data_IF_593721044110
#
_entry.id   IF_593721044110
#
_cell.length_a   1.000
_cell.length_b   1.000
_cell.length_c   1.000
_cell.angle_alpha   90.00
_cell.angle_beta   90.00
_cell.angle_gamma   90.00
#
_symmetry.space_group_name_H-M   'P 1'
#
loop_
_entity.id
_entity.type
_entity.pdbx_description
1 polymer ?
#
# COMPACT_ATOMS: atom_id res chain seq x y z
N UNK A 1 13.90 2.69 11.62
CA UNK A 1 15.49 3.82 11.47
C UNK A 1 15.97 2.41 10.07
N UNK A 2 16.69 1.62 10.59
CA UNK A 2 16.99 0.72 9.67
C UNK A 2 15.96 0.88 7.94
N UNK A 3 15.27 0.55 8.07
CA UNK A 3 14.25 0.55 6.47
C UNK A 3 14.72 1.77 6.08
N UNK A 4 15.46 3.03 6.81
CA UNK A 4 15.54 4.12 5.80
C UNK A 4 16.96 3.56 5.56
N UNK A 5 17.82 3.17 6.35
CA UNK A 5 19.31 3.80 6.46
C UNK A 5 19.88 2.34 5.57
N UNK A 6 19.13 1.66 5.13
CA UNK A 6 19.22 0.57 4.39
C UNK A 6 19.46 0.82 2.76
N UNK A 7 20.54 0.77 2.41
CA UNK A 7 20.44 0.98 0.37
C UNK A 7 19.96 -0.23 -0.35
N UNK A 8 19.61 -1.11 0.16
CA UNK A 8 18.89 -2.26 -0.20
C UNK A 8 17.51 -2.49 -0.30
N UNK A 9 16.41 -2.30 -1.22
CA UNK A 9 15.15 -2.37 -0.65
C UNK A 9 15.10 -3.85 -0.26
N UNK A 10 15.39 -4.90 -0.58
CA UNK A 10 15.13 -5.57 0.09
C UNK A 10 15.06 -5.83 1.31
N UNK A 11 16.45 -5.49 2.04
CA UNK A 11 16.79 -5.16 3.36
C UNK A 11 16.19 -4.35 3.96
N UNK A 12 15.42 -2.84 3.22
CA UNK A 12 14.61 -2.21 4.00
C UNK A 12 13.53 -2.86 4.00
N UNK A 13 12.59 -3.95 3.20
CA UNK A 13 11.55 -4.45 3.63
C UNK A 13 11.56 -5.80 4.63
N UNK A 14 12.55 -6.30 4.90
CA UNK A 14 12.63 -7.02 5.81
C UNK A 14 12.86 -6.45 7.05
N UNK A 15 13.55 -5.58 7.37
CA UNK A 15 13.53 -4.60 8.30
C UNK A 15 12.28 -3.71 8.92
N UNK A 16 10.88 -3.67 7.59
CA UNK A 16 10.02 -3.07 7.84
C UNK A 16 9.16 -4.25 8.51
N UNK A 17 9.09 -5.40 7.94
CA UNK A 17 8.18 -6.53 8.01
C UNK A 17 8.81 -6.47 9.87
N UNK A 18 9.91 -6.97 10.21
CA UNK A 18 10.31 -6.82 11.69
C UNK A 18 9.59 -5.73 12.48
N UNK A 19 9.60 -4.56 12.00
CA UNK A 19 8.76 -3.53 12.70
C UNK A 19 7.33 -3.91 13.00
N UNK A 20 6.49 -4.17 12.07
CA UNK A 20 5.32 -4.63 12.31
C UNK A 20 5.07 -5.36 12.97
N UNK A 21 5.88 -6.86 13.10
CA UNK A 21 5.64 -7.87 13.87
C UNK A 21 6.13 -7.44 15.50
N UNK A 22 7.40 -6.04 15.84
CA UNK A 22 7.51 -5.64 16.94
C UNK A 22 5.89 -5.13 17.61
N UNK A 23 5.38 -4.36 16.56
CA UNK A 23 4.22 -3.29 16.99
C UNK A 23 3.14 -4.25 17.31
N UNK A 24 2.92 -5.49 16.53
CA UNK A 24 1.96 -6.60 16.72
C UNK A 24 2.12 -7.04 18.21
N UNK A 25 3.05 -7.28 18.56
CA UNK A 25 3.74 -8.33 19.86
C UNK A 25 3.48 -6.84 21.46
N UNK A 26 3.89 -5.37 20.53
CA UNK A 26 3.00 -4.54 21.70
C UNK A 26 1.81 -4.11 22.19
N UNK A 27 1.00 -4.53 20.55
CA UNK A 27 -0.60 -4.79 20.93
C UNK A 27 -1.12 -5.63 21.55
N UNK A 28 -0.52 -6.85 21.51
CA UNK A 28 -0.74 -8.12 22.36
C UNK A 28 -0.37 -8.07 23.94
N UNK A 29 0.47 -7.11 24.10
CA UNK A 29 0.65 -6.61 25.40
C UNK A 29 -0.22 -5.38 26.12
N UNK A 30 -0.59 -4.92 25.14
CA UNK A 30 -2.18 -3.85 25.59
C UNK A 30 -3.55 -5.06 25.23
N UNK A 31 -3.53 -6.29 25.38
CA UNK A 31 -4.20 -6.67 25.69
C UNK A 31 -5.75 -6.72 23.74
N UNK A 32 -5.15 -6.25 23.01
CA UNK A 32 -5.61 -5.76 22.03
C UNK A 32 -5.26 -6.94 20.83
N UNK A 33 -5.89 -8.28 21.44
CA UNK A 33 -5.43 -9.43 20.45
C UNK A 33 -6.13 -9.56 19.32
N UNK A 34 -7.44 -9.07 18.45
CA UNK A 34 -7.64 -9.11 17.09
C UNK A 34 -7.01 -8.14 16.23
N UNK A 35 -6.65 -6.65 17.00
CA UNK A 35 -5.64 -5.67 16.06
C UNK A 35 -4.87 -6.22 15.80
N UNK A 36 -3.64 -7.37 16.47
CA UNK A 36 -2.62 -7.65 16.30
C UNK A 36 -2.33 -8.62 15.70
N UNK A 37 -3.61 -9.14 15.47
CA UNK A 37 -3.73 -10.53 14.80
C UNK A 37 -4.14 -9.71 13.37
N UNK A 38 -4.46 -8.89 13.06
CA UNK A 38 -5.09 -8.31 11.60
C UNK A 38 -3.71 -7.57 11.23
N UNK A 39 -3.11 -6.70 12.03
CA UNK A 39 -1.62 -6.19 11.77
C UNK A 39 -1.00 -7.40 10.37
N UNK A 40 -0.50 -8.61 11.44
CA UNK A 40 0.35 -9.45 11.34
C UNK A 40 -0.22 -10.54 9.86
N UNK A 41 -1.59 -10.78 9.82
CA UNK A 41 -1.81 -11.33 8.86
C UNK A 41 -2.65 -10.40 7.79
N UNK A 42 -2.57 -9.01 7.69
CA UNK A 42 -2.95 -8.11 6.57
C UNK A 42 -1.72 -7.38 6.21
N UNK A 43 -0.96 -6.44 6.79
CA UNK A 43 0.34 -5.57 6.71
C UNK A 43 1.64 -6.67 6.73
N UNK A 44 1.61 -7.59 7.39
CA UNK A 44 3.05 -8.42 7.32
C UNK A 44 2.58 -9.63 5.87
N UNK A 45 1.63 -10.57 6.27
CA UNK A 45 1.18 -11.31 5.86
C UNK A 45 0.98 -11.32 3.74
N UNK A 46 -0.46 -9.64 3.55
CA UNK A 46 -0.59 -10.05 2.65
C UNK A 46 0.12 -8.61 1.64
N UNK A 47 0.40 -7.41 2.22
CA UNK A 47 0.65 -6.29 1.85
C UNK A 47 2.54 -6.20 1.51
N UNK A 48 3.11 -6.88 2.50
CA UNK A 48 4.41 -6.88 2.65
C UNK A 48 5.15 -7.74 1.62
N UNK A 49 4.71 -9.12 1.54
CA UNK A 49 4.81 -10.31 0.62
C UNK A 49 4.86 -9.58 -0.72
N UNK A 50 3.58 -9.34 -1.10
CA UNK A 50 3.46 -8.55 -2.14
C UNK A 50 4.21 -7.63 -2.66
N UNK A 51 4.52 -6.69 -1.77
CA UNK A 51 5.84 -5.74 -1.69
C UNK A 51 7.28 -6.33 -2.00
N UNK A 52 7.44 -6.79 -1.01
CA UNK A 52 8.65 -7.97 -1.60
C UNK A 52 8.47 -8.56 -3.28
N UNK A 53 7.68 -9.47 -3.31
CA UNK A 53 7.53 -9.74 -4.54
C UNK A 53 8.03 -8.29 -5.96
N UNK A 54 6.82 -7.41 -5.69
CA UNK A 54 7.06 -6.07 -6.82
C UNK A 54 8.85 -5.90 -6.49
N UNK A 55 9.25 -5.45 -5.68
CA UNK A 55 10.66 -5.21 -5.35
C UNK A 55 12.00 -5.99 -6.04
N UNK A 56 11.80 -7.12 -5.94
CA UNK A 56 12.66 -8.10 -6.14
C UNK A 56 11.93 -8.60 -8.12
N UNK A 57 10.83 -8.23 -8.49
CA UNK A 57 10.74 -8.46 -10.01
C UNK A 57 11.51 -7.33 -10.61
N UNK A 58 11.30 -6.00 -9.69
CA UNK A 58 11.71 -4.80 -10.30
C UNK A 58 13.48 -5.05 -9.83
N UNK A 59 14.53 -4.82 -10.70
CA UNK A 59 15.46 -4.93 -10.91
C UNK A 59 16.15 -3.60 -10.38
N UNK A 60 16.02 -3.15 -9.24
CA UNK A 60 16.18 -1.82 -9.04
C UNK A 60 17.61 -1.36 -9.01
N UNK A 61 18.40 -1.61 -10.06
CA UNK A 61 20.00 -0.75 -10.26
C UNK A 61 20.86 0.50 -9.54
N UNK A 62 21.12 -0.24 -8.27
CA UNK A 62 21.06 1.30 -7.93
C UNK A 62 22.74 2.47 -8.04
N UNK A 63 22.41 2.74 -9.54
CA UNK A 63 23.04 3.61 -9.98
C UNK A 63 22.79 5.06 -9.53
N UNK A 64 24.29 5.59 -9.37
CA UNK A 64 24.30 6.64 -7.98
C UNK A 64 24.56 8.14 -8.97
N UNK A 65 23.32 8.58 -8.73
CA UNK A 65 23.41 10.28 -8.67
C UNK A 65 23.75 10.45 -7.48
N UNK A 66 24.51 10.82 -7.08
CA UNK A 66 25.11 11.40 -5.26
C UNK A 66 24.88 12.51 -5.24
N UNK A 67 24.52 13.66 -6.51
CA UNK A 67 24.29 15.19 -5.92
C UNK A 67 23.25 15.63 -5.31
N UNK A 68 21.57 15.12 -5.06
CA UNK A 68 20.50 15.64 -4.72
C UNK A 68 20.14 15.29 -2.95
N UNK A 69 20.32 13.93 -2.75
CA UNK A 69 19.91 13.46 -1.72
C UNK A 69 20.19 13.77 -0.67
N UNK A 70 21.82 14.66 -0.74
CA UNK A 70 22.59 15.10 0.80
C UNK A 70 22.42 16.53 1.07
N UNK A 71 21.42 17.30 0.06
CA UNK A 71 20.84 18.47 0.28
C UNK A 71 19.53 18.42 1.12
N UNK A 72 18.76 17.83 1.19
CA UNK A 72 17.23 17.77 1.57
C UNK A 72 17.52 17.27 3.23
N UNK A 73 18.46 15.98 3.43
CA UNK A 73 18.93 15.44 4.80
C UNK A 73 18.64 16.44 5.77
N UNK A 74 19.57 17.76 5.77
CA UNK A 74 19.54 18.33 6.79
C UNK A 74 18.06 18.83 7.15
N UNK A 75 17.60 19.35 6.27
CA UNK A 75 15.86 20.00 6.18
C UNK A 75 14.91 18.77 6.81
N UNK A 76 15.31 17.75 6.70
CA UNK A 76 14.24 16.59 7.26
C UNK A 76 14.82 16.15 8.58
N UNK A 77 15.76 16.46 8.67
CA UNK A 77 16.48 16.52 10.24
C UNK A 77 15.93 18.04 11.09
N UNK A 78 15.71 18.91 10.71
CA UNK A 78 15.19 20.22 11.16
C UNK A 78 13.77 20.07 11.41
N UNK A 79 13.18 19.28 10.70
CA UNK A 79 11.19 19.31 10.62
C UNK A 79 11.36 18.24 11.74
N UNK A 80 12.15 16.70 11.67
CA UNK A 80 11.79 15.51 12.98
C UNK A 80 12.30 16.21 14.32
N UNK A 81 13.32 17.33 13.95
CA UNK A 81 13.79 17.75 15.70
C UNK A 81 12.46 18.80 16.03
N UNK A 82 11.81 19.37 15.29
CA UNK A 82 10.79 20.48 15.19
C UNK A 82 9.75 19.96 15.77
N UNK A 83 9.15 18.32 15.44
CA UNK A 83 7.92 17.74 15.34
C UNK A 83 8.53 16.81 17.37
N UNK A 84 9.48 16.57 17.01
CA UNK A 84 9.83 15.97 18.56
C UNK A 84 10.16 16.43 19.63
N UNK A 85 10.83 17.96 19.07
CA UNK A 85 10.51 18.52 20.01
C UNK A 85 9.22 19.15 20.88
N UNK A 86 7.70 19.40 19.79
CA UNK A 86 6.83 19.63 19.91
C UNK A 86 5.53 18.23 20.76
N UNK A 87 6.48 16.85 20.46
CA UNK A 87 5.76 16.20 20.75
C UNK A 87 6.39 15.70 22.50
N UNK A 88 7.56 16.60 23.15
CA UNK A 88 8.08 16.12 24.27
C UNK A 88 7.77 17.53 24.95
N UNK A 89 7.50 18.41 24.17
CA UNK A 89 6.68 19.35 25.61
C UNK A 89 5.27 19.61 25.52
N UNK A 90 4.42 18.99 24.45
CA UNK A 90 3.18 18.47 24.72
C UNK A 90 2.97 17.28 26.13
N UNK A 91 4.17 16.04 26.17
CA UNK A 91 3.69 15.13 26.91
C UNK A 91 4.39 16.26 28.07
N UNK A 92 5.70 16.69 28.53
CA UNK A 92 5.45 17.46 29.57
C UNK A 92 4.87 18.70 30.05
N UNK A 93 3.92 19.12 29.53
CA UNK A 93 3.28 20.33 29.89
C UNK A 93 1.66 19.62 30.33
N UNK A 94 1.21 18.62 29.66
CA UNK A 94 0.15 17.53 29.79
C UNK A 94 0.33 16.25 31.19
N UNK A 95 1.60 16.37 31.28
CA UNK A 95 2.07 15.12 32.25
C UNK A 95 1.36 14.64 33.34
N UNK A 96 0.62 16.30 34.06
CA UNK A 96 -0.08 15.97 34.98
C UNK A 96 -1.93 16.14 34.66
N UNK A 97 -2.11 15.91 33.54
CA UNK A 97 -3.68 15.06 32.81
C UNK A 97 -3.50 13.82 32.51
N UNK A 98 -2.02 13.13 32.38
CA UNK A 98 -1.74 11.87 32.50
C UNK A 98 -1.58 11.36 33.51
N UNK A 99 -2.57 11.75 34.49
CA UNK A 99 -2.83 10.69 36.13
C UNK A 99 -3.80 9.67 36.17
N UNK A 100 -2.60 8.62 35.60
CA UNK A 100 -3.45 7.11 35.25
C UNK A 100 -4.12 6.96 36.78
N UNK A 101 -4.16 7.73 37.74
CA UNK A 101 -4.83 7.27 38.61
C UNK A 101 -6.98 7.45 38.73
N UNK A 102 -7.31 8.33 37.62
CA UNK A 102 -8.50 8.60 37.06
C UNK A 102 -8.93 7.75 35.70
N UNK A 103 -8.42 6.82 35.35
CA UNK A 103 -8.71 5.71 34.60
C UNK A 103 -9.01 4.30 35.63
N UNK A 104 -10.47 4.64 35.69
CA UNK A 104 -11.45 3.58 36.42
C UNK A 104 -11.39 2.92 35.20
N UNK A 105 -10.37 1.92 34.89
CA UNK A 105 -10.47 0.34 34.40
C UNK A 105 -11.44 0.07 35.11
N UNK A 106 -12.60 0.30 34.62
CA UNK A 106 -13.25 -0.31 34.76
C UNK A 106 -12.86 -1.99 34.63
N UNK A 107 -13.24 -3.05 35.47
CA UNK A 107 -12.43 -4.60 35.34
C UNK A 107 -13.06 -4.67 33.77
N UNK A 108 -11.42 -4.88 33.16
CA UNK A 108 -12.27 -5.21 31.81
C UNK A 108 -13.26 -6.61 31.62
N UNK A 109 -14.35 -6.61 31.54
CA UNK A 109 -15.27 -7.30 31.57
C UNK A 109 -14.85 -8.51 30.19
N UNK A 110 -14.68 -9.73 30.71
CA UNK A 110 -13.84 -10.67 30.32
C UNK A 110 -14.78 -11.36 28.17
N UNK A 111 -14.83 -10.10 27.93
CA UNK A 111 -15.45 -10.07 26.75
C UNK A 111 -14.65 -10.01 25.49
N UNK A 112 -14.31 -10.81 25.09
CA UNK A 112 -13.77 -10.62 23.91
C UNK A 112 -13.87 -9.10 23.03
N UNK A 113 -12.44 -8.75 22.97
CA UNK A 113 -12.32 -7.53 22.30
C UNK A 113 -12.67 -8.03 20.57
N UNK A 114 -12.93 -9.24 20.21
CA UNK A 114 -13.37 -9.11 18.62
C UNK A 114 -15.15 -8.82 18.47
N UNK A 115 -15.50 -9.28 19.86
CA UNK A 115 -17.28 -8.82 19.82
C UNK A 115 -17.77 -7.78 20.01
N UNK A 116 -16.92 -7.03 20.74
CA UNK A 116 -17.28 -5.54 21.08
C UNK A 116 -16.60 -4.78 19.64
N UNK A 117 -15.62 -4.93 19.50
CA UNK A 117 -15.18 -4.82 17.95
C UNK A 117 -16.41 -4.78 16.59
N UNK A 118 -17.04 -5.90 16.73
CA UNK A 118 -18.03 -6.86 15.91
C UNK A 118 -19.36 -5.63 15.92
N UNK A 119 -19.56 -5.70 17.49
CA UNK A 119 -20.83 -4.98 18.05
C UNK A 119 -20.55 -4.01 17.19
N UNK A 120 -19.50 -2.62 17.66
CA UNK A 120 -19.56 -1.81 17.09
C UNK A 120 -19.03 -0.85 15.89
N UNK A 121 -18.93 -1.84 15.10
CA UNK A 121 -18.57 -1.99 13.47
C UNK A 121 -20.03 -2.36 12.58
N UNK A 122 -20.76 -3.08 12.83
CA UNK A 122 -22.08 -3.32 12.27
C UNK A 122 -22.76 -2.26 13.23
N UNK A 123 -23.17 -1.49 14.39
CA UNK A 123 -24.18 -1.08 15.44
C UNK A 123 -23.89 0.61 14.54
N UNK A 124 -22.99 0.91 14.95
CA UNK A 124 -22.59 2.32 14.68
C UNK A 124 -21.81 2.97 13.52
N UNK A 125 -21.16 1.73 13.20
CA UNK A 125 -19.77 2.01 12.10
C UNK A 125 -19.96 1.44 10.69
N UNK A 126 -21.74 1.16 10.81
CA UNK A 126 -22.13 0.17 9.59
C UNK A 126 -21.46 1.22 7.88
N UNK A 127 -21.83 2.72 8.04
CA UNK A 127 -21.52 3.14 6.99
C UNK A 127 -19.79 3.82 6.62
N UNK A 128 -19.02 3.37 7.73
CA UNK A 128 -17.87 3.17 7.02
C UNK A 128 -17.19 1.98 7.29
N UNK A 129 -18.19 0.99 7.48
CA UNK A 129 -17.65 -0.70 6.78
C UNK A 129 -18.30 -0.90 5.69
N UNK A 130 -19.49 -0.07 4.50
CA UNK A 130 -19.89 -0.41 4.10
C UNK A 130 -18.74 0.50 2.72
N UNK A 131 -18.46 1.88 3.17
CA UNK A 131 -17.46 2.08 2.32
C UNK A 131 -16.12 1.62 2.23
N UNK A 132 -15.84 1.01 3.01
CA UNK A 132 -14.75 -0.42 3.01
C UNK A 132 -14.53 -0.80 2.14
N UNK A 133 -15.65 -1.60 2.02
CA UNK A 133 -16.13 -2.53 1.57
C UNK A 133 -16.05 -2.07 0.10
N UNK A 134 -16.72 -1.18 0.00
CA UNK A 134 -16.28 -0.17 -1.66
C UNK A 134 -15.21 0.04 -2.28
N UNK A 135 -14.41 0.25 -1.40
CA UNK A 135 -12.96 0.62 -1.03
C UNK A 135 -12.35 -0.07 -2.18
N UNK A 136 -12.32 -1.41 -1.13
CA UNK A 136 -12.01 -3.25 -1.35
C UNK A 136 -12.55 -3.56 -2.73
N UNK A 137 -13.28 -3.31 -3.56
CA UNK A 137 -14.18 -3.40 -4.51
C UNK A 137 -13.87 -2.47 -5.60
N UNK A 138 -13.42 -1.71 -5.83
CA UNK A 138 -12.27 -0.38 -6.23
C UNK A 138 -11.27 -0.95 -6.82
N UNK A 139 -10.84 -1.36 -5.10
CA UNK A 139 -9.02 -1.15 -5.70
C UNK A 139 -9.21 -3.18 -6.22
N UNK A 140 -9.98 -3.64 -6.45
CA UNK A 140 -9.52 -5.00 -7.80
C UNK A 140 -10.20 -4.76 -8.83
N UNK A 141 -11.26 -4.04 -9.08
CA UNK A 141 -11.35 -3.18 -10.51
C UNK A 141 -9.97 -2.21 -11.05
N UNK A 142 -9.43 -1.38 -10.15
CA UNK A 142 -8.55 -1.02 -10.45
C UNK A 142 -7.06 -1.51 -10.77
N UNK A 143 -6.79 -2.53 -9.64
CA UNK A 143 -5.86 -3.62 -10.25
C UNK A 143 -6.03 -4.57 -11.17
N UNK A 144 -7.34 -4.85 -11.61
CA UNK A 144 -7.40 -5.48 -13.39
C UNK A 144 -7.23 -4.67 -14.20
N UNK A 145 -8.29 -3.81 -14.41
CA UNK A 145 -8.05 -3.06 -15.18
C UNK A 145 -6.94 -2.56 -16.00
N UNK A 146 -5.68 -2.09 -14.47
CA UNK A 146 -4.32 -1.47 -14.74
C UNK A 146 -3.29 -2.74 -15.57
N UNK A 147 -3.32 -3.71 -15.25
CA UNK A 147 -2.78 -4.96 -15.25
C UNK A 147 -2.97 -6.00 -16.36
N UNK A 148 -4.36 -5.66 -17.07
CA UNK A 148 -4.90 -6.52 -18.29
C UNK A 148 -4.41 -5.77 -19.62
N UNK A 149 -3.20 -6.62 -19.88
CA UNK A 149 -2.32 -6.09 -20.94
C UNK A 149 -2.78 -6.61 -22.87
N UNK A 150 -3.69 -5.69 -23.22
CA UNK A 150 -4.22 -5.60 -24.66
C UNK A 150 -2.88 -6.34 -25.45
N UNK A 151 -2.79 -7.30 -26.20
CA UNK A 151 -1.75 -7.62 -27.11
C UNK A 151 -2.34 -6.77 -28.43
N UNK A 152 -1.80 -5.51 -28.81
CA UNK A 152 -1.73 -4.74 -29.95
C UNK A 152 -1.87 -5.54 -31.39
N UNK A 153 -0.67 -6.62 -31.56
CA UNK A 153 -0.29 -7.80 -32.65
C UNK A 153 -1.45 -8.64 -33.00
N UNK A 154 -2.36 -8.81 -32.16
CA UNK A 154 -3.33 -9.78 -32.76
C UNK A 154 -3.93 -9.53 -33.65
N UNK A 155 -4.45 -9.83 -34.61
CA UNK A 155 -5.23 -9.48 -35.60
C UNK A 155 -6.56 -10.04 -35.50
N UNK A 156 -7.97 -9.15 -35.04
CA UNK A 156 -9.06 -9.91 -34.72
C UNK A 156 -9.51 -9.58 -36.62
N UNK A 157 -10.80 -10.52 -35.92
CA UNK A 157 -11.47 -10.23 -37.46
C UNK A 157 -12.72 -9.59 -36.85
N UNK A 158 -13.00 -9.10 -38.07
CA UNK A 158 -14.23 -7.90 -37.66
C UNK A 158 -15.23 -8.42 -38.71
N UNK A 159 -15.92 -9.18 -38.46
CA UNK A 159 -17.27 -9.63 -39.44
C UNK A 159 -17.59 -9.01 -40.42
N UNK A 160 -18.37 -7.64 -39.88
CA UNK A 160 -18.53 -6.05 -40.33
C UNK A 160 -17.84 -5.65 -41.83
N UNK A 161 -16.97 -5.92 -41.31
CA UNK A 161 -15.34 -5.23 -42.43
C UNK A 161 -15.23 -6.31 -43.97
N UNK A 162 -15.32 -7.88 -42.88
CA UNK A 162 -14.78 -8.80 -44.07
C UNK A 162 -16.35 -9.21 -44.92
N UNK A 163 -17.64 -8.77 -44.17
CA UNK A 163 -18.76 -8.86 -45.34
C UNK A 163 -18.75 -7.86 -46.23
N UNK A 164 -18.40 -6.65 -46.02
CA UNK A 164 -18.80 -5.59 -46.48
C UNK A 164 -17.46 -4.85 -47.21
N UNK A 165 -17.04 -6.49 -47.71
CA UNK A 165 -15.44 -6.11 -49.22
C UNK A 165 -16.19 -5.82 -50.20
N UNK A 166 -15.84 -5.03 -50.83
CA UNK A 166 -16.10 -4.17 -52.46
C UNK A 166 -14.88 -5.17 -53.50
N UNK A 167 -15.86 -5.88 -54.44
CA UNK A 167 -13.99 -6.56 -55.39
C UNK A 167 -13.24 -5.71 -56.25
N UNK A 168 -14.12 -4.56 -56.18
CA UNK A 168 -12.96 -3.58 -56.55
C UNK A 168 -12.31 -3.00 -55.78
N UNK A 169 -12.02 -3.40 -54.65
CA UNK A 169 -10.92 -2.81 -53.89
C UNK A 169 -9.84 -3.33 -53.79
N UNK A 170 -9.95 -4.69 -54.10
CA UNK A 170 -8.94 -5.82 -53.69
C UNK A 170 -7.92 -5.91 -55.18
N UNK A 171 -7.62 -5.36 -55.86
CA UNK A 171 -6.56 -5.23 -56.48
C UNK A 171 -5.80 -3.59 -56.75
N UNK A 172 -4.74 -3.81 -57.12
CA UNK A 172 -4.31 -2.53 -56.97
C UNK A 172 -3.18 -2.79 -58.04
N UNK A 173 -3.07 -2.37 -58.95
CA UNK A 173 -2.41 -2.22 -60.39
C UNK A 173 -1.15 -1.40 -60.01
N UNK A 174 -0.56 -2.00 -59.73
CA UNK A 174 0.60 -1.06 -58.98
C UNK A 174 2.09 -0.66 -60.81
N UNK A 175 2.05 0.10 -61.00
CA UNK A 175 2.51 0.44 -62.70
C UNK A 175 3.98 0.56 -62.38
N UNK A 176 4.78 -0.60 -62.53
CA UNK A 176 6.44 -0.44 -61.97
C UNK A 176 7.31 0.71 -63.17
N UNK A 177 7.21 1.85 -62.83
CA UNK A 177 8.58 2.60 -63.35
C UNK A 177 10.01 2.37 -63.71
N UNK A 178 9.89 2.01 -64.85
CA UNK A 178 11.55 1.34 -65.26
C UNK A 178 12.29 2.14 -64.44
N UNK A 179 12.99 1.90 -63.51
CA UNK A 179 14.07 2.56 -63.20
C UNK A 179 15.38 2.26 -64.27
N UNK A 180 15.24 3.17 -65.15
CA UNK A 180 16.77 3.78 -65.82
C UNK A 180 18.30 3.71 -64.85
#
# INVERSE_FOLDING_TARGET
MAVILFRNPVYSAVSLILSFITSGFLWLLLEAEFLAIVLILVYVGAVMVLFLFVIMMLNINNERDKSSFNSLAPFALFIGLIIAAELITLIWINSSQFNMNSLSIEEPDQVSNTLVLGKELFTNYILSFEIAGFILLLAIIISISLTLRTRKNVKTQIASEQINVDPSSRIKLVDLKERK
#
